data_IF_448483762053
#
_entry.id   IF_448483762053
#
_cell.length_a   1.000
_cell.length_b   1.000
_cell.length_c   1.000
_cell.angle_alpha   90.00
_cell.angle_beta   90.00
_cell.angle_gamma   90.00
#
_symmetry.space_group_name_H-M   'P 1'
#
loop_
_entity.id
_entity.type
_entity.pdbx_description
1 polymer ?
#
# COMPACT_ATOMS: atom_id res chain seq x y z
N UNK A 1 -1.88 -3.74 28.14
CA UNK A 1 -0.89 -4.67 28.67
C UNK A 1 0.45 -3.53 28.66
N UNK A 2 1.32 -3.92 29.78
CA UNK A 2 2.18 -2.57 29.97
C UNK A 2 3.06 -2.84 28.59
N UNK A 3 3.57 -1.79 28.05
CA UNK A 3 4.49 -2.16 26.98
C UNK A 3 4.13 -2.22 25.79
N UNK A 4 2.55 -1.83 25.47
CA UNK A 4 1.84 -2.06 24.13
C UNK A 4 2.60 -0.98 23.12
N UNK A 5 3.71 -1.61 22.49
CA UNK A 5 4.14 -0.68 21.29
C UNK A 5 3.48 0.30 20.29
N UNK A 6 2.17 -0.80 19.91
CA UNK A 6 1.63 -0.54 18.92
C UNK A 6 0.89 0.47 19.36
N UNK A 7 0.09 0.92 20.87
CA UNK A 7 -0.48 2.53 21.10
C UNK A 7 0.66 3.14 21.77
N UNK A 8 2.00 3.08 21.79
CA UNK A 8 2.75 4.21 22.05
C UNK A 8 3.09 5.08 20.32
N UNK A 9 3.24 3.68 19.85
CA UNK A 9 3.82 4.38 18.72
C UNK A 9 2.22 5.22 17.65
N UNK A 10 1.13 4.38 18.19
CA UNK A 10 -0.44 5.51 17.04
C UNK A 10 -0.24 6.70 18.31
N UNK A 11 0.06 6.44 19.33
CA UNK A 11 0.25 8.17 19.97
C UNK A 11 0.98 9.21 19.28
N UNK A 12 2.25 8.95 19.83
CA UNK A 12 3.82 9.21 19.16
C UNK A 12 3.53 10.02 17.55
N UNK A 13 3.25 9.03 16.60
CA UNK A 13 2.61 9.68 15.75
C UNK A 13 1.47 10.11 14.67
N UNK A 14 0.85 9.56 15.82
CA UNK A 14 -0.35 11.13 15.56
C UNK A 14 -0.02 12.11 15.86
N UNK A 15 -0.02 12.33 17.32
CA UNK A 15 0.78 13.80 17.52
C UNK A 15 2.32 14.29 16.73
N UNK A 16 2.80 13.86 16.27
CA UNK A 16 3.98 13.83 15.12
C UNK A 16 3.30 14.57 14.00
N UNK A 17 2.61 13.73 13.36
CA UNK A 17 1.69 14.06 12.01
C UNK A 17 0.81 15.33 11.84
N UNK A 18 0.30 15.35 12.96
CA UNK A 18 -0.42 16.21 13.20
C UNK A 18 0.24 17.67 13.34
N UNK A 19 1.23 17.28 14.40
CA UNK A 19 2.22 19.15 14.30
C UNK A 19 2.41 19.80 12.53
N UNK A 20 3.16 18.40 11.99
CA UNK A 20 3.34 18.81 10.71
C UNK A 20 1.80 18.70 9.66
N UNK A 21 1.00 19.19 10.37
CA UNK A 21 -0.43 19.02 9.21
C UNK A 21 -0.55 17.88 8.59
N UNK A 22 -0.23 16.98 8.90
CA UNK A 22 -0.48 15.43 7.95
C UNK A 22 -1.80 15.23 8.28
N UNK A 23 -2.65 15.09 7.29
CA UNK A 23 -3.91 14.14 7.59
C UNK A 23 -4.40 13.63 8.22
N UNK A 24 -4.13 13.35 9.72
CA UNK A 24 -4.27 12.01 10.80
C UNK A 24 -5.02 12.80 11.85
N UNK A 25 -5.86 11.97 12.31
CA UNK A 25 -7.04 12.64 13.68
C UNK A 25 -5.96 13.58 14.19
N UNK A 26 -6.79 14.39 15.41
CA UNK A 26 -6.51 15.35 16.10
C UNK A 26 -6.49 14.49 17.31
N UNK A 27 -5.46 14.04 18.48
CA UNK A 27 -5.64 13.56 19.34
C UNK A 27 -6.23 15.37 20.56
N UNK A 28 -7.54 14.61 21.36
CA UNK A 28 -7.80 15.50 22.55
C UNK A 28 -7.24 15.03 23.75
N UNK A 29 -7.48 13.94 23.81
CA UNK A 29 -6.71 13.13 25.10
C UNK A 29 -6.28 11.64 25.32
N UNK A 30 -5.05 11.56 26.33
CA UNK A 30 -4.70 10.20 26.16
C UNK A 30 -4.35 9.76 27.91
N UNK A 31 -5.23 8.65 27.62
CA UNK A 31 -4.80 7.96 29.43
C UNK A 31 -4.16 6.65 28.86
N UNK A 32 -2.59 6.65 29.15
CA UNK A 32 -1.61 6.06 28.70
C UNK A 32 -1.69 4.65 30.27
N UNK A 33 -2.81 5.16 31.40
CA UNK A 33 -2.59 3.75 32.27
C UNK A 33 -3.60 2.44 31.76
N UNK A 34 -5.09 3.26 31.12
CA UNK A 34 -5.76 2.29 30.40
C UNK A 34 -5.81 2.18 29.21
N UNK A 35 -4.69 2.67 28.16
CA UNK A 35 -4.29 2.25 27.14
C UNK A 35 -5.84 3.21 25.86
N UNK A 36 -6.15 3.87 26.21
CA UNK A 36 -7.33 5.07 25.74
C UNK A 36 -6.59 6.21 25.15
N UNK A 37 -7.80 6.51 24.19
CA UNK A 37 -7.18 7.88 23.61
C UNK A 37 -8.64 8.16 22.89
N UNK A 38 -8.70 9.59 23.37
CA UNK A 38 -9.77 10.17 22.65
C UNK A 38 -9.47 11.17 21.45
N UNK A 39 -9.89 10.83 20.68
CA UNK A 39 -9.68 11.08 18.96
C UNK A 39 -10.91 12.15 18.36
N UNK A 40 -10.03 13.10 17.07
CA UNK A 40 -11.27 13.61 16.10
C UNK A 40 -11.81 12.18 15.30
N UNK A 41 -12.96 12.98 15.33
CA UNK A 41 -14.15 12.05 14.41
C UNK A 41 -14.24 12.12 12.84
N UNK A 42 -13.07 11.50 12.12
CA UNK A 42 -13.07 11.59 10.44
C UNK A 42 -14.13 10.90 10.19
N UNK A 43 -14.71 10.76 10.71
CA UNK A 43 -16.69 10.06 9.88
C UNK A 43 -16.55 8.85 9.86
N UNK A 44 -17.18 7.81 9.05
CA UNK A 44 -17.12 6.74 8.80
C UNK A 44 -16.91 6.25 7.30
N UNK A 45 -16.95 7.24 6.69
CA UNK A 45 -16.88 6.54 5.22
C UNK A 45 -15.54 6.47 5.12
N UNK A 46 -15.13 5.32 4.59
CA UNK A 46 -13.83 4.70 3.74
C UNK A 46 -13.92 5.25 2.19
N UNK A 47 -13.05 5.59 1.77
CA UNK A 47 -12.62 5.59 -0.08
C UNK A 47 -12.69 4.51 -0.39
N UNK A 48 -12.82 3.31 0.28
CA UNK A 48 -13.12 1.71 -0.27
C UNK A 48 -15.02 2.25 -0.46
N UNK A 49 -15.51 2.67 0.62
CA UNK A 49 -16.71 2.67 0.47
C UNK A 49 -17.67 3.55 -0.71
N UNK A 50 -16.53 5.10 -0.90
CA UNK A 50 -17.31 5.85 -1.95
C UNK A 50 -17.54 4.65 -3.08
N UNK A 51 -16.02 3.99 -3.62
CA UNK A 51 -15.74 3.02 -4.82
C UNK A 51 -16.88 2.00 -5.02
N UNK A 52 -17.22 1.62 -3.80
CA UNK A 52 -18.54 0.61 -3.98
C UNK A 52 -19.24 1.02 -4.10
N UNK A 53 -20.29 2.17 -3.43
CA UNK A 53 -21.37 2.63 -3.62
C UNK A 53 -21.55 2.78 -5.42
N UNK A 54 -20.37 1.62 -6.12
CA UNK A 54 -20.27 2.17 -7.58
C UNK A 54 -20.94 1.05 -8.06
N UNK A 55 -21.02 -0.11 -7.09
CA UNK A 55 -21.36 -1.65 -7.58
C UNK A 55 -23.03 -1.41 -7.94
N UNK A 56 -23.17 -1.93 -9.25
CA UNK A 56 -23.90 -2.47 -10.08
C UNK A 56 -25.28 -2.77 -9.15
N UNK A 57 -25.64 -2.84 -8.04
CA UNK A 57 -27.30 -3.01 -7.00
C UNK A 57 -27.57 -1.14 -7.03
N UNK A 58 -27.10 -0.51 -6.86
CA UNK A 58 -27.51 1.10 -6.81
C UNK A 58 -27.84 1.25 -8.11
N UNK A 59 -29.44 1.57 -8.11
CA UNK A 59 -29.99 2.56 -9.64
C UNK A 59 -29.08 3.80 -9.29
N UNK A 60 -28.59 4.41 -9.35
CA UNK A 60 -27.76 5.34 -9.81
C UNK A 60 -25.84 5.11 -9.45
N UNK A 61 -25.08 4.79 -10.72
CA UNK A 61 -23.80 4.69 -10.66
C UNK A 61 -23.72 5.52 -9.83
N UNK A 62 -22.30 6.18 -9.24
CA UNK A 62 -21.74 7.05 -8.87
C UNK A 62 -20.84 7.86 -9.82
N UNK A 63 -20.75 8.68 -9.96
CA UNK A 63 -19.88 9.41 -11.29
C UNK A 63 -19.14 9.41 -11.20
N UNK A 64 -18.51 8.89 -12.32
CA UNK A 64 -17.04 8.24 -12.28
C UNK A 64 -16.04 9.26 -11.73
N UNK A 65 -16.69 11.01 -12.64
CA UNK A 65 -15.60 11.96 -12.52
C UNK A 65 -15.76 12.17 -10.93
N UNK A 66 -16.22 12.10 -9.83
CA UNK A 66 -16.36 12.34 -8.74
C UNK A 66 -15.06 11.36 -7.92
N UNK A 67 -15.10 9.57 -8.40
CA UNK A 67 -14.04 8.77 -8.21
C UNK A 67 -12.79 9.50 -8.20
N UNK A 68 -12.68 10.17 -9.72
CA UNK A 68 -11.50 10.03 -9.89
C UNK A 68 -10.85 11.42 -9.23
N UNK A 69 -12.04 12.36 -9.06
CA UNK A 69 -11.96 13.90 -8.76
C UNK A 69 -10.91 13.40 -6.56
N UNK A 70 -11.70 12.67 -6.25
CA UNK A 70 -11.29 11.90 -5.15
C UNK A 70 -9.80 11.33 -4.70
N UNK A 71 -9.77 10.28 -5.85
CA UNK A 71 -8.31 9.57 -5.86
C UNK A 71 -7.59 10.87 -6.40
N UNK A 72 -7.53 11.98 -6.77
CA UNK A 72 -6.39 12.90 -7.48
C UNK A 72 -6.41 13.53 -6.02
N UNK A 73 -7.44 14.11 -5.48
CA UNK A 73 -7.06 14.96 -3.96
C UNK A 73 -6.13 13.71 -2.91
N UNK A 74 -7.09 12.34 -3.11
CA UNK A 74 -5.99 11.44 -2.09
C UNK A 74 -4.42 11.44 -2.11
N UNK A 75 -4.21 11.17 -3.73
CA UNK A 75 -2.45 11.25 -4.10
C UNK A 75 -2.11 12.57 -3.92
N UNK A 76 -2.33 13.83 -4.12
CA UNK A 76 -2.25 15.10 -3.67
C UNK A 76 -1.83 15.13 -2.01
N UNK A 77 -2.80 14.75 -1.51
CA UNK A 77 -2.24 14.48 0.24
C UNK A 77 -1.42 13.39 1.06
N UNK A 78 -1.36 12.62 -0.40
CA UNK A 78 0.06 11.57 0.05
C UNK A 78 1.29 12.37 -0.93
N UNK A 79 1.14 13.14 -1.61
CA UNK A 79 2.55 13.84 -1.78
C UNK A 79 2.45 14.81 -0.70
N UNK A 80 1.98 15.38 -0.42
CA UNK A 80 1.89 16.32 1.05
C UNK A 80 2.65 15.42 2.17
N UNK A 81 1.96 14.24 2.39
CA UNK A 81 2.57 13.05 3.61
C UNK A 81 3.73 13.00 3.58
N UNK A 82 4.64 12.67 2.02
CA UNK A 82 5.62 12.76 1.40
C UNK A 82 6.72 13.88 1.57
N UNK A 83 6.25 15.31 1.69
CA UNK A 83 7.22 16.09 1.51
C UNK A 83 7.46 16.57 3.47
N UNK A 84 6.63 15.80 4.07
CA UNK A 84 6.86 15.82 5.49
C UNK A 84 8.37 15.25 6.03
N UNK A 85 9.06 14.44 5.56
CA UNK A 85 9.69 13.27 5.19
C UNK A 85 11.11 14.04 6.18
N UNK A 86 11.36 14.85 5.94
CA UNK A 86 12.74 15.58 6.30
C UNK A 86 12.59 15.60 7.96
N UNK A 87 11.31 16.27 7.99
CA UNK A 87 10.80 17.21 9.46
C UNK A 87 10.44 15.60 10.62
N UNK A 88 9.61 14.86 9.71
CA UNK A 88 9.60 13.75 10.44
C UNK A 88 10.71 13.26 11.14
N UNK A 89 11.24 12.64 9.76
CA UNK A 89 12.66 12.12 10.33
C UNK A 89 13.58 12.48 11.47
N UNK A 90 14.00 13.45 11.68
CA UNK A 90 14.21 15.08 12.30
C UNK A 90 13.37 14.64 13.71
N UNK A 91 12.25 14.75 13.77
CA UNK A 91 11.23 15.02 15.04
C UNK A 91 11.28 13.44 15.48
N UNK A 92 11.58 12.35 15.16
CA UNK A 92 11.22 10.90 15.41
C UNK A 92 12.48 10.21 15.66
N UNK A 93 12.95 9.56 16.24
CA UNK A 93 14.25 8.32 16.63
C UNK A 93 13.66 7.53 16.07
N UNK A 94 12.41 6.51 16.20
CA UNK A 94 12.07 5.37 16.44
C UNK A 94 11.37 5.41 14.45
N UNK A 95 10.97 6.37 13.93
CA UNK A 95 10.53 6.91 12.37
C UNK A 95 12.14 6.84 11.99
N UNK A 96 12.83 7.07 12.10
CA UNK A 96 13.98 7.39 11.20
C UNK A 96 14.57 6.22 11.17
N UNK A 97 14.31 5.14 12.33
CA UNK A 97 14.78 3.76 12.41
C UNK A 97 14.52 2.59 11.72
N UNK A 98 12.99 2.87 11.25
CA UNK A 98 12.47 1.92 10.58
C UNK A 98 12.51 1.57 9.40
N UNK A 99 13.89 0.93 8.78
CA UNK A 99 13.96 1.62 7.40
C UNK A 99 13.18 -0.02 6.65
N UNK A 100 12.25 0.68 5.65
CA UNK A 100 11.41 -0.46 4.75
C UNK A 100 13.11 -0.60 3.87
N UNK A 101 13.95 -1.91 4.06
CA UNK A 101 15.03 -2.00 3.50
C UNK A 101 15.45 -3.18 2.56
N UNK A 102 16.32 -3.84 1.87
CA UNK A 102 16.02 -4.96 1.26
C UNK A 102 15.07 -6.23 2.37
N UNK A 103 16.00 -6.08 3.76
CA UNK A 103 15.75 -7.51 4.03
C UNK A 103 14.03 -7.26 4.80
N UNK A 104 13.65 -6.07 4.80
CA UNK A 104 11.76 -5.60 5.45
C UNK A 104 11.45 -6.00 3.67
N UNK A 105 11.69 -5.80 2.37
CA UNK A 105 11.07 -6.32 1.39
C UNK A 105 11.05 -7.89 1.06
N UNK A 106 12.52 -8.26 1.40
CA UNK A 106 12.37 -9.88 1.67
C UNK A 106 11.54 -10.47 2.09
N UNK A 107 11.62 -9.94 3.11
CA UNK A 107 10.61 -10.90 4.61
C UNK A 107 9.19 -10.75 3.60
N UNK A 108 8.58 -9.75 2.72
CA UNK A 108 7.13 -9.81 2.23
C UNK A 108 7.06 -10.61 1.59
N UNK A 109 8.12 -10.65 0.66
CA UNK A 109 8.14 -11.45 -0.85
C UNK A 109 8.27 -13.38 0.38
N UNK A 110 8.87 -13.53 1.44
CA UNK A 110 8.85 -14.48 2.17
C UNK A 110 7.09 -14.98 2.69
N UNK A 111 6.71 -13.56 2.75
CA UNK A 111 5.69 -14.06 3.49
C UNK A 111 4.45 -14.49 2.43
N UNK A 112 4.59 -14.07 1.37
CA UNK A 112 3.89 -14.33 0.12
C UNK A 112 4.10 -15.72 -0.15
N UNK A 113 5.67 -16.03 -0.14
CA UNK A 113 5.81 -17.77 -0.51
C UNK A 113 5.18 -18.46 0.33
N UNK A 114 5.84 -18.34 1.67
CA UNK A 114 4.84 -18.93 2.78
C UNK A 114 2.69 -19.21 2.82
N UNK A 115 2.45 -18.14 2.50
CA UNK A 115 0.86 -17.86 2.99
C UNK A 115 0.19 -18.55 1.80
N UNK A 116 0.84 -17.70 0.62
CA UNK A 116 0.30 -17.80 -0.54
C UNK A 116 0.36 -19.02 -1.47
N UNK A 117 2.10 -18.79 -1.97
CA UNK A 117 2.23 -20.40 -2.68
C UNK A 117 1.75 -21.52 -2.25
N UNK A 118 2.67 -21.62 -1.04
CA UNK A 118 2.89 -23.16 -0.51
C UNK A 118 1.55 -23.42 0.76
N UNK A 119 1.39 -22.40 1.14
CA UNK A 119 -0.07 -22.22 2.03
C UNK A 119 -1.64 -22.76 1.15
N UNK A 120 -1.54 -20.99 0.56
CA UNK A 120 -2.67 -21.37 -0.43
C UNK A 120 -2.99 -22.51 -1.61
N UNK A 121 -1.74 -22.15 -2.37
CA UNK A 121 -1.76 -22.75 -3.59
C UNK A 121 -1.08 -24.28 -3.53
N UNK A 122 -0.34 -24.60 -2.49
CA UNK A 122 0.41 -26.19 -2.33
C UNK A 122 1.28 -26.72 -2.82
N UNK A 123 2.03 -25.72 -3.37
CA UNK A 123 3.19 -25.83 -4.38
C UNK A 123 4.37 -26.12 -3.38
N UNK A 124 4.94 -26.93 -4.09
CA UNK A 124 6.36 -27.76 -3.28
C UNK A 124 7.23 -26.33 -3.28
N UNK A 125 8.09 -26.82 -2.42
CA UNK A 125 9.47 -25.84 -2.06
C UNK A 125 10.39 -26.02 -3.66
N UNK A 126 10.93 -27.17 -4.39
CA UNK A 126 11.42 -27.17 -5.51
C UNK A 126 10.63 -26.51 -6.35
N UNK A 127 9.80 -26.04 -6.45
CA UNK A 127 8.77 -25.06 -7.74
C UNK A 127 9.35 -23.97 -7.59
N UNK A 128 9.47 -23.38 -6.07
CA UNK A 128 9.10 -22.21 -5.37
C UNK A 128 10.59 -21.55 -5.25
N UNK A 129 11.49 -22.61 -5.21
CA UNK A 129 12.83 -22.48 -5.32
C UNK A 129 13.72 -21.30 -6.47
N UNK A 130 13.18 -21.20 -7.76
CA UNK A 130 13.95 -20.73 -8.69
C UNK A 130 13.49 -19.21 -9.06
N UNK A 131 12.21 -19.51 -7.53
CA UNK A 131 12.09 -17.91 -7.40
C UNK A 131 12.88 -16.96 -6.82
N UNK A 132 13.45 -17.30 -5.48
CA UNK A 132 13.86 -16.34 -4.57
C UNK A 132 14.94 -15.97 -5.14
N UNK A 133 16.06 -16.14 -6.23
CA UNK A 133 17.12 -14.96 -6.84
C UNK A 133 16.31 -13.70 -7.70
N UNK A 134 14.69 -14.12 -7.81
CA UNK A 134 13.77 -12.66 -8.19
C UNK A 134 13.91 -11.98 -7.87
N UNK A 135 12.62 -12.94 -6.35
CA UNK A 135 12.96 -11.76 -5.22
C UNK A 135 13.69 -10.86 -4.54
N UNK A 136 14.85 -11.53 -4.70
CA UNK A 136 16.23 -10.72 -4.02
C UNK A 136 16.24 -9.52 -5.04
N UNK A 137 16.46 -9.88 -6.31
CA UNK A 137 16.53 -8.75 -7.42
C UNK A 137 15.39 -7.49 -7.14
N UNK A 138 14.12 -8.02 -7.45
CA UNK A 138 12.82 -7.54 -6.81
C UNK A 138 13.16 -6.35 -5.59
N UNK A 139 13.37 -6.78 -4.64
CA UNK A 139 14.21 -6.38 -2.99
C UNK A 139 14.67 -5.47 -3.43
N UNK A 140 16.17 -5.55 -3.84
CA UNK A 140 17.25 -4.72 -4.17
C UNK A 140 16.90 -3.84 -4.85
N UNK A 141 16.22 -3.82 -6.27
CA UNK A 141 15.41 -2.54 -6.76
C UNK A 141 14.58 -1.78 -6.01
N UNK A 142 13.96 -2.23 -5.18
CA UNK A 142 12.56 -1.45 -4.63
C UNK A 142 13.48 -0.39 -3.90
N UNK A 143 14.24 -1.10 -3.20
CA UNK A 143 15.82 -0.73 -2.03
C UNK A 143 15.68 0.75 -2.35
N UNK A 144 16.63 0.75 -3.68
CA UNK A 144 17.40 1.76 -4.31
C UNK A 144 16.18 2.71 -4.77
N UNK A 145 14.69 2.59 -4.69
CA UNK A 145 13.93 4.04 -4.98
C UNK A 145 14.34 5.31 -4.29
N UNK A 146 13.96 6.46 -5.08
CA UNK A 146 13.75 7.48 -4.32
C UNK A 146 12.72 7.34 -2.73
N UNK A 147 13.24 7.40 -2.05
CA UNK A 147 12.86 7.17 -0.63
C UNK A 147 12.57 8.32 0.28
N UNK A 148 11.59 8.29 1.46
CA UNK A 148 11.19 9.22 2.28
C UNK A 148 9.73 8.49 3.33
N UNK A 149 8.88 9.34 3.64
CA UNK A 149 8.05 9.13 4.64
C UNK A 149 6.90 8.00 3.80
N UNK A 150 6.84 6.55 4.06
CA UNK A 150 6.01 5.69 3.42
C UNK A 150 4.91 5.73 4.51
N UNK A 151 3.40 5.76 4.61
CA UNK A 151 2.17 5.00 5.73
C UNK A 151 2.78 3.94 5.53
N UNK A 152 2.87 2.71 4.37
CA UNK A 152 2.85 1.22 4.26
C UNK A 152 1.57 0.92 4.13
N UNK A 153 0.58 0.95 5.05
CA UNK A 153 -0.64 0.11 4.77
C UNK A 153 -1.22 1.57 3.76
N UNK A 154 -1.13 2.04 2.59
CA UNK A 154 -2.01 3.10 2.22
C UNK A 154 -3.14 2.01 1.18
N UNK A 155 -3.96 2.15 1.52
CA UNK A 155 -5.38 1.43 0.96
C UNK A 155 -6.10 1.54 1.07
N UNK A 156 -7.39 1.76 0.74
CA UNK A 156 -8.31 2.72 0.24
C UNK A 156 -9.44 2.12 1.94
N UNK A 157 -8.96 1.24 2.11
CA UNK A 157 -9.72 0.96 3.69
C UNK A 157 -9.40 2.15 5.13
N UNK A 158 -7.76 2.60 4.94
CA UNK A 158 -7.45 3.31 5.41
C UNK A 158 -7.74 4.84 5.07
N UNK A 159 -8.33 5.16 4.64
CA UNK A 159 -8.61 6.43 3.57
C UNK A 159 -10.04 7.16 3.95
N UNK A 160 -9.80 8.06 5.08
CA UNK A 160 -11.16 8.19 5.41
C UNK A 160 -11.13 9.63 4.24
N UNK A 161 -12.84 10.01 4.35
CA UNK A 161 -13.26 10.63 2.76
C UNK A 161 -14.42 11.39 3.89
N UNK A 162 -14.45 12.82 4.67
CA UNK A 162 -16.06 13.09 5.37
C UNK A 162 -17.03 13.48 4.17
N UNK A 163 -17.88 13.61 5.04
CA UNK A 163 -19.03 14.45 4.19
C UNK A 163 -19.12 15.84 3.82
N UNK A 164 -17.97 16.35 3.74
CA UNK A 164 -17.03 17.62 3.22
C UNK A 164 -16.49 17.38 1.74
N UNK A 165 -16.11 16.30 2.34
CA UNK A 165 -14.67 16.38 1.08
C UNK A 165 -13.57 15.71 1.89
N UNK A 166 -13.30 15.89 2.52
CA UNK A 166 -12.24 16.35 3.81
C UNK A 166 -11.30 15.29 4.19
N UNK A 167 -10.55 14.53 3.75
CA UNK A 167 -9.59 13.32 3.75
C UNK A 167 -8.51 13.59 4.89
N UNK A 168 -8.78 11.98 5.54
CA UNK A 168 -7.98 11.67 6.67
C UNK A 168 -6.92 10.05 6.52
N UNK A 169 -5.94 9.97 6.85
CA UNK A 169 -5.26 9.00 7.22
C UNK A 169 -5.47 8.61 8.51
N UNK A 170 -5.93 6.90 8.50
CA UNK A 170 -5.71 6.12 9.53
C UNK A 170 -4.77 4.82 9.76
N UNK A 171 -4.18 4.30 10.20
CA UNK A 171 -3.70 3.10 10.34
C UNK A 171 -2.14 3.33 10.50
N UNK A 172 -1.73 4.47 10.14
CA UNK A 172 -0.42 5.07 10.03
C UNK A 172 0.58 4.66 10.97
N UNK A 173 0.31 3.94 12.38
CA UNK A 173 1.50 3.42 12.97
C UNK A 173 2.78 2.12 12.23
N UNK A 174 2.66 1.92 10.95
CA UNK A 174 3.27 1.01 10.35
C UNK A 174 4.37 2.54 9.12
N UNK A 175 3.83 3.66 9.66
CA UNK A 175 4.79 3.88 9.06
C UNK A 175 6.56 3.77 9.26
N UNK A 176 7.10 4.36 7.98
CA UNK A 176 8.34 4.21 7.90
C UNK A 176 9.38 5.31 7.19
N UNK A 177 10.49 4.96 6.97
CA UNK A 177 11.77 5.37 5.77
C UNK A 177 11.46 4.68 4.43
N UNK A 178 10.99 4.74 3.61
CA UNK A 178 10.66 3.98 2.42
C UNK A 178 10.84 4.35 0.91
N UNK A 179 10.16 3.59 -0.09
CA UNK A 179 10.22 3.83 -1.62
C UNK A 179 8.60 4.38 -1.47
N UNK A 180 8.93 5.81 -1.58
CA UNK A 180 8.06 7.40 -2.29
C UNK A 180 6.28 6.42 -3.48
N UNK A 181 6.96 5.45 -4.15
CA UNK A 181 6.33 4.48 -5.10
C UNK A 181 5.23 3.32 -4.09
N UNK A 182 5.41 3.35 -3.25
CA UNK A 182 5.11 1.94 -2.84
C UNK A 182 3.37 2.23 -2.09
N UNK A 183 3.24 3.70 -1.43
CA UNK A 183 1.84 3.94 -0.93
C UNK A 183 1.10 4.46 -1.99
N UNK A 184 1.63 4.53 -3.07
CA UNK A 184 1.16 4.83 -4.63
C UNK A 184 0.28 3.65 -5.10
N UNK A 185 1.15 2.89 -5.19
CA UNK A 185 0.98 1.28 -5.55
C UNK A 185 -0.08 0.95 -4.73
N UNK A 186 0.02 0.95 -3.28
CA UNK A 186 -1.19 0.23 -2.43
C UNK A 186 -2.50 0.50 -2.62
N UNK A 187 -2.54 2.02 -2.83
CA UNK A 187 -3.74 2.78 -3.44
C UNK A 187 -4.26 2.63 -4.42
N UNK A 188 -3.50 2.47 -5.75
CA UNK A 188 -4.07 2.45 -7.24
C UNK A 188 -3.82 1.18 -8.04
N UNK A 189 -3.38 -0.12 -7.32
CA UNK A 189 -3.51 -1.49 -7.34
C UNK A 189 -4.28 -2.22 -6.18
N UNK A 190 -5.04 -1.71 -5.04
CA UNK A 190 -5.89 -1.64 -4.24
C UNK A 190 -6.95 -2.65 -4.80
N UNK A 191 -6.98 -4.25 -4.24
CA UNK A 191 -7.52 -5.33 -4.60
C UNK A 191 -8.85 -5.05 -3.63
N UNK A 192 -9.32 -4.40 -2.75
CA UNK A 192 -10.23 -3.93 -2.26
C UNK A 192 -11.57 -2.93 -3.56
N UNK A 193 -10.69 -2.27 -4.53
CA UNK A 193 -11.64 -1.63 -5.21
C UNK A 193 -11.31 -2.37 -6.72
N UNK A 194 -12.07 -1.71 -8.04
CA UNK A 194 -11.90 -2.27 -9.10
C UNK A 194 -11.79 -0.75 -9.76
N UNK A 195 -10.57 -0.64 -10.09
CA UNK A 195 -10.13 0.38 -11.10
C UNK A 195 -9.44 -0.33 -12.14
N UNK A 196 -10.03 0.14 -13.19
CA UNK A 196 -9.52 0.49 -14.44
C UNK A 196 -7.86 0.57 -14.34
N UNK A 197 -7.28 -0.61 -15.18
CA UNK A 197 -5.80 -0.29 -15.27
C UNK A 197 -5.22 0.79 -16.03
N UNK A 198 -5.96 1.25 -17.08
CA UNK A 198 -5.91 2.52 -18.13
C UNK A 198 -6.06 3.78 -16.72
N UNK A 199 -6.88 3.75 -16.22
CA UNK A 199 -7.04 4.53 -15.46
C UNK A 199 -6.37 4.71 -13.92
N UNK A 200 -5.29 3.77 -13.87
CA UNK A 200 -4.15 3.79 -12.81
C UNK A 200 -3.12 4.57 -13.77
N UNK A 201 -2.63 4.29 -14.77
CA UNK A 201 -1.66 4.80 -15.73
C UNK A 201 -1.66 6.22 -15.97
N UNK A 202 -3.14 6.55 -16.04
CA UNK A 202 -3.16 8.13 -15.75
C UNK A 202 -2.93 9.02 -14.75
N UNK A 203 -3.85 8.36 -13.85
CA UNK A 203 -3.69 8.49 -12.36
C UNK A 203 -2.16 8.57 -11.67
N UNK A 204 -1.80 7.83 -12.37
CA UNK A 204 0.11 7.61 -11.47
C UNK A 204 0.71 8.78 -12.34
N UNK A 205 0.25 8.60 -13.60
CA UNK A 205 1.38 9.15 -14.35
C UNK A 205 1.00 11.17 -14.24
N UNK A 206 -0.22 11.42 -13.89
CA UNK A 206 -0.41 13.13 -13.31
C UNK A 206 -0.05 13.23 -12.08
N UNK A 207 -0.08 11.85 -10.79
CA UNK A 207 0.21 12.56 -9.47
C UNK A 207 1.90 12.54 -9.76
N UNK A 208 2.91 11.67 -10.46
CA UNK A 208 4.14 11.39 -10.94
C UNK A 208 4.91 13.19 -11.04
N UNK A 209 4.10 13.47 -12.59
CA UNK A 209 4.17 14.71 -12.31
C UNK A 209 4.27 15.83 -11.70
N UNK A 210 3.34 15.85 -10.61
CA UNK A 210 2.85 17.05 -10.04
C UNK A 210 3.65 16.23 -8.19
N UNK A 211 4.21 15.70 -8.50
CA UNK A 211 4.80 15.44 -6.65
C UNK A 211 5.86 15.93 -6.81
N UNK A 212 6.11 16.43 -5.96
CA UNK A 212 7.71 17.34 -5.91
C UNK A 212 8.50 16.71 -5.36
N UNK A 213 8.49 15.63 -4.44
CA UNK A 213 9.36 14.72 -4.16
C UNK A 213 9.86 13.71 -4.60
N UNK A 214 9.66 13.37 -5.85
CA UNK A 214 9.74 12.54 -7.16
C UNK A 214 11.30 13.39 -7.46
N UNK A 215 12.40 12.11 -8.40
CA UNK A 215 13.49 12.95 -8.87
C UNK A 215 13.16 13.42 -10.25
N UNK A 216 13.39 14.17 -10.84
CA UNK A 216 13.60 14.50 -12.26
C UNK A 216 13.91 13.44 -13.49
N UNK A 217 13.17 12.93 -13.16
CA UNK A 217 13.00 11.37 -14.72
C UNK A 217 11.94 11.45 -15.51
N UNK A 218 12.01 10.84 -16.70
CA UNK A 218 11.36 10.49 -17.54
C UNK A 218 9.93 9.52 -17.14
N UNK A 219 8.92 9.46 -17.75
CA UNK A 219 7.50 8.76 -17.33
C UNK A 219 7.56 7.20 -17.10
N UNK A 220 8.78 6.58 -17.87
CA UNK A 220 8.83 5.38 -18.19
C UNK A 220 9.80 4.95 -16.80
N UNK A 221 10.45 5.47 -16.60
CA UNK A 221 11.37 5.29 -15.32
C UNK A 221 10.64 5.60 -13.96
N UNK A 222 9.68 6.20 -13.79
CA UNK A 222 8.58 6.50 -13.00
C UNK A 222 7.75 5.01 -12.66
N UNK A 223 7.08 4.94 -14.31
CA UNK A 223 6.10 3.59 -14.39
C UNK A 223 6.72 2.38 -13.60
N UNK A 224 8.51 2.44 -14.33
CA UNK A 224 8.97 1.09 -13.76
C UNK A 224 9.35 0.63 -12.51
N UNK A 225 9.74 2.05 -11.84
CA UNK A 225 9.45 1.87 -10.02
C UNK A 225 8.26 1.82 -9.08
N UNK A 226 7.32 2.06 -9.60
CA UNK A 226 6.06 1.79 -9.62
C UNK A 226 5.20 0.70 -9.67
N UNK A 227 5.87 -0.05 -10.85
CA UNK A 227 5.44 -1.63 -11.68
C UNK A 227 5.97 -2.43 -10.33
N UNK A 228 7.39 -2.26 -9.63
CA UNK A 228 8.52 -3.05 -9.01
C UNK A 228 8.09 -2.87 -7.50
N UNK A 229 7.44 -1.08 -7.52
CA UNK A 229 6.80 -1.48 -5.94
C UNK A 229 5.11 -1.75 -6.01
N UNK A 230 4.78 -1.86 -6.55
CA UNK A 230 3.28 -2.80 -7.19
C UNK A 230 3.24 -4.28 -7.25
N UNK A 231 4.44 -4.87 -7.85
CA UNK A 231 4.77 -6.70 -7.98
C UNK A 231 5.44 -6.79 -6.11
N UNK A 232 5.84 -6.26 -5.26
CA UNK A 232 6.24 -5.66 -4.05
C UNK A 232 4.85 -6.04 -2.81
N UNK A 233 4.00 -5.32 -3.11
CA UNK A 233 2.84 -4.50 -2.66
C UNK A 233 1.91 -5.81 -2.78
N UNK A 234 1.53 -6.24 -3.79
CA UNK A 234 0.63 -7.33 -4.38
C UNK A 234 0.41 -8.53 -4.14
N UNK A 235 2.17 -8.90 -3.64
CA UNK A 235 2.46 -10.15 -3.04
C UNK A 235 2.13 -10.23 -1.58
N UNK A 236 3.10 -9.27 -1.21
CA UNK A 236 2.66 -8.77 0.75
C UNK A 236 0.73 -9.11 0.74
N UNK A 237 -0.07 -8.49 -0.01
CA UNK A 237 -1.26 -8.42 0.43
C UNK A 237 -2.06 -9.89 -0.04
N UNK A 238 -0.97 -10.67 -0.86
CA UNK A 238 -1.40 -11.98 -1.38
C UNK A 238 -1.29 -12.88 -0.08
N UNK A 239 -0.32 -12.76 0.22
CA UNK A 239 0.41 -13.45 1.59
C UNK A 239 -0.48 -13.36 3.07
N UNK A 240 -1.03 -11.58 3.66
CA UNK A 240 -1.74 -11.45 4.27
C UNK A 240 -3.23 -12.12 4.04
N UNK A 241 -4.05 -11.56 2.97
CA UNK A 241 -5.04 -12.27 2.79
C UNK A 241 -5.53 -14.07 3.16
N UNK A 242 -4.20 -14.47 2.32
CA UNK A 242 -4.01 -16.44 2.98
C UNK A 242 -3.87 -16.21 3.87
N UNK A 243 -2.61 -15.30 4.76
CA UNK A 243 -2.99 -15.62 6.65
C UNK A 243 -3.93 -15.09 7.49
N UNK A 244 -4.65 -14.37 6.98
CA UNK A 244 -5.79 -13.78 7.55
C UNK A 244 -7.26 -14.77 7.50
N UNK A 245 -7.21 -15.05 6.35
CA UNK A 245 -8.87 -16.11 5.76
C UNK A 245 -8.55 -17.46 6.63
N UNK A 246 -6.91 -17.55 6.62
CA UNK A 246 -6.79 -19.45 7.17
C UNK A 246 -6.41 -19.44 7.95
N UNK A 247 -5.49 -18.86 8.60
CA UNK A 247 -4.72 -19.41 9.86
C UNK A 247 -5.39 -18.75 11.01
N UNK A 248 -5.55 -17.36 10.83
CA UNK A 248 -6.12 -16.58 11.27
C UNK A 248 -8.14 -16.70 11.58
N UNK A 249 -8.54 -17.01 10.96
CA UNK A 249 -10.32 -17.30 11.07
C UNK A 249 -10.64 -15.96 10.59
N UNK A 250 -10.24 -15.19 9.80
CA UNK A 250 -10.96 -13.96 9.54
C UNK A 250 -11.68 -14.16 7.75
N UNK A 251 -12.64 -15.04 7.41
CA UNK A 251 -12.96 -15.67 6.52
C UNK A 251 -13.36 -14.72 5.63
N UNK A 252 -13.64 -13.14 6.04
CA UNK A 252 -14.06 -12.15 5.30
C UNK A 252 -12.62 -12.02 3.82
N UNK A 253 -11.28 -11.95 4.14
CA UNK A 253 -10.40 -11.51 3.76
C UNK A 253 -9.81 -12.59 2.11
N UNK A 254 -11.03 -13.73 2.35
CA UNK A 254 -10.48 -14.91 0.90
C UNK A 254 -11.44 -14.30 -0.24
N UNK A 255 -12.54 -13.18 -0.12
CA UNK A 255 -12.74 -12.53 -1.05
C UNK A 255 -12.05 -11.73 -1.50
N UNK A 256 -10.85 -11.38 -0.99
CA UNK A 256 -9.42 -10.39 -1.73
C UNK A 256 -8.74 -11.40 -2.46
N UNK A 257 -8.21 -12.72 -1.98
CA UNK A 257 -7.31 -12.63 -3.16
C UNK A 257 -7.46 -13.19 -4.51
N UNK A 258 -8.58 -13.49 -4.79
CA UNK A 258 -9.04 -13.28 -6.51
C UNK A 258 -8.76 -12.21 -6.89
N UNK A 259 -9.49 -10.61 -6.30
CA UNK A 259 -9.20 -9.65 -6.69
C UNK A 259 -7.68 -9.46 -7.10
N UNK A 260 -7.12 -9.78 -5.97
CA UNK A 260 -5.03 -9.41 -5.63
C UNK A 260 -4.25 -10.64 -6.65
N UNK A 261 -4.96 -11.77 -6.96
CA UNK A 261 -4.42 -11.96 -8.15
C UNK A 261 -4.39 -11.75 -9.46
N UNK A 262 -5.63 -11.25 -9.89
CA UNK A 262 -5.72 -10.41 -11.03
C UNK A 262 -4.99 -8.88 -10.95
N UNK A 263 -5.19 -8.06 -9.98
CA UNK A 263 -3.60 -7.12 -9.51
C UNK A 263 -2.30 -7.27 -10.24
N UNK A 264 -1.98 -8.40 -9.76
CA UNK A 264 -0.60 -9.24 -9.39
C UNK A 264 -0.40 -9.02 -11.08
N UNK A 265 -1.27 -10.03 -12.13
CA UNK A 265 -1.11 -10.88 -13.04
C UNK A 265 -1.32 -9.43 -13.97
N UNK A 266 -1.85 -8.18 -14.22
CA UNK A 266 -2.04 -7.03 -14.44
C UNK A 266 -0.72 -6.58 -14.70
N UNK A 267 -0.22 -6.15 -13.31
CA UNK A 267 1.25 -5.56 -13.21
C UNK A 267 2.08 -6.49 -13.91
N UNK A 268 2.07 -8.07 -13.73
CA UNK A 268 3.57 -8.45 -14.44
C UNK A 268 3.40 -8.57 -16.11
N UNK A 269 2.64 -8.42 -16.34
CA UNK A 269 1.96 -8.68 -18.18
C UNK A 269 2.22 -7.02 -18.57
N UNK A 270 2.78 -5.97 -17.67
CA UNK A 270 3.13 -5.12 -18.16
C UNK A 270 4.45 -5.30 -19.04
N UNK A 271 4.38 -4.95 -20.53
CA UNK A 271 5.88 -5.23 -21.29
C UNK A 271 6.61 -4.61 -21.19
N UNK A 272 6.68 -3.53 -20.66
CA UNK A 272 7.57 -2.67 -21.31
C UNK A 272 8.17 -2.87 -20.11
N UNK A 273 8.32 -3.42 -19.13
CA UNK A 273 9.12 -3.10 -17.74
C UNK A 273 10.18 -4.42 -17.85
N UNK A 274 11.92 -3.67 -16.95
CA UNK A 274 12.86 -4.40 -17.68
C UNK A 274 12.94 -5.93 -16.82
N UNK A 275 11.88 -6.33 -15.44
CA UNK A 275 12.29 -6.98 -14.87
C UNK A 275 11.22 -8.36 -15.79
N UNK A 276 10.57 -7.45 -16.92
CA UNK A 276 9.55 -8.61 -17.64
C UNK A 276 10.50 -9.37 -18.86
N UNK A 277 11.68 -8.13 -19.61
CA UNK A 277 12.63 -8.89 -20.01
C UNK A 277 13.41 -9.61 -19.53
N UNK A 278 13.90 -9.83 -18.13
CA UNK A 278 14.91 -10.35 -17.53
C UNK A 278 14.13 -11.55 -16.79
N UNK A 279 13.12 -12.20 -17.06
CA UNK A 279 12.50 -13.27 -17.00
C UNK A 279 11.92 -13.47 -15.49
N UNK A 280 11.83 -12.60 -15.00
CA UNK A 280 10.87 -12.06 -13.82
C UNK A 280 9.44 -12.43 -13.66
N UNK A 281 8.35 -12.11 -14.87
CA UNK A 281 7.59 -12.05 -15.01
C UNK A 281 6.75 -13.35 -15.02
N UNK A 282 7.58 -13.70 -16.17
CA UNK A 282 6.84 -15.24 -16.71
C UNK A 282 7.20 -16.46 -15.97
N UNK A 283 7.89 -16.43 -14.91
CA UNK A 283 7.99 -17.82 -13.88
C UNK A 283 6.83 -17.43 -12.83
N UNK A 284 6.76 -16.10 -12.64
CA UNK A 284 5.68 -15.42 -11.18
C UNK A 284 4.10 -15.61 -11.90
N UNK A 285 4.32 -15.32 -13.38
CA UNK A 285 2.94 -15.43 -14.18
C UNK A 285 2.23 -17.18 -13.86
N UNK A 286 3.22 -18.02 -14.46
CA UNK A 286 2.62 -19.37 -14.59
C UNK A 286 2.55 -20.15 -13.27
N UNK A 287 3.11 -19.47 -11.90
CA UNK A 287 2.15 -20.14 -10.41
C UNK A 287 1.29 -19.39 -10.25
N UNK A 288 1.05 -18.34 -11.24
CA UNK A 288 -0.11 -17.88 -10.71
C UNK A 288 -1.45 -18.55 -11.55
N UNK A 289 -1.18 -19.22 -12.80
CA UNK A 289 -2.34 -19.69 -13.68
C UNK A 289 -2.51 -21.21 -13.10
N UNK A 290 -1.47 -21.70 -12.89
CA UNK A 290 -1.43 -23.45 -13.04
C UNK A 290 -2.77 -23.20 -11.40
N UNK A 291 -3.92 -24.16 -11.78
CA UNK A 291 -5.15 -24.83 -10.75
C UNK A 291 -4.76 -25.73 -10.01
#
# INVERSE_FOLDING_TARGET
>A
HAGDLDFTRFVEYCELFSSLRLPTPHIYAVDRATYQVLLEDLGTQQLWDVCRSNDSSSTNPPDASNVANIYQRVLAELSHWQTASQEAFAASADLRSREFDTHALRWETEYFTEHYLQGYRGLSPEIIAPLYPLFDQLAERVAKHPRGLMHRDFQSQNVMVDGTGRIGFVDFQGARHGSLYYDAASLLWDPYVNIDPTLVRVWFRDWAKSNPNLPSQSFAEHWDCFLEASMQRLMQALGAYCNLSRNKGIASFAAHIGPGVERLRSVLQESSHPLCECSFCAPVLSLLETK
#
